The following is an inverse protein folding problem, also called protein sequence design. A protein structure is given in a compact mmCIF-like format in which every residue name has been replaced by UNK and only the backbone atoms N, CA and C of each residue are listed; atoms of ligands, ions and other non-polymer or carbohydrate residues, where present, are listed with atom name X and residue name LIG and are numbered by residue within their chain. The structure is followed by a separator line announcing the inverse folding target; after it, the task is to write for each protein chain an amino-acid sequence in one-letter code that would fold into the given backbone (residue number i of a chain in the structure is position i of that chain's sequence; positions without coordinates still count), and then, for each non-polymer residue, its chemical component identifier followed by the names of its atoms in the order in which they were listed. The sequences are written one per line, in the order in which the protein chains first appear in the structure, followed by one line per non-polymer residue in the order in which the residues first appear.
data_IF_844375577478
#
_entry.id   IF_844375577478
#
_cell.length_a   1.000
_cell.length_b   1.000
_cell.length_c   1.000
_cell.angle_alpha   90.00
_cell.angle_beta   90.00
_cell.angle_gamma   90.00
#
_symmetry.space_group_name_H-M   'P 1'
#
loop_
_entity.id
_entity.type
_entity.pdbx_description
1 polymer ?
#
# COMPACT_ATOMS: atom_id res chain seq x y z
N UNK A 1 37.94 -35.47 45.07
CA UNK A 1 37.88 -34.80 44.04
C UNK A 1 36.61 -34.72 44.31
N UNK A 2 36.14 -33.39 43.60
CA UNK A 2 35.31 -32.92 43.31
C UNK A 2 34.61 -32.45 42.35
N UNK A 3 34.13 -32.96 40.98
CA UNK A 3 34.03 -32.37 39.56
C UNK A 3 32.75 -31.83 39.88
N UNK A 4 32.70 -30.70 39.27
CA UNK A 4 31.47 -29.42 39.37
C UNK A 4 31.17 -29.61 37.18
N UNK A 5 29.84 -30.52 37.11
CA UNK A 5 29.40 -30.16 36.00
C UNK A 5 28.64 -29.19 35.87
N UNK A 6 28.88 -28.06 34.85
CA UNK A 6 28.39 -26.98 34.44
C UNK A 6 27.05 -27.38 33.44
N UNK A 7 25.76 -27.17 33.40
CA UNK A 7 24.83 -27.73 32.45
C UNK A 7 24.78 -26.22 32.08
N UNK A 8 25.43 -26.18 30.64
CA UNK A 8 25.00 -24.70 29.66
C UNK A 8 23.76 -25.55 29.11
N UNK A 9 22.34 -24.13 29.51
CA UNK A 9 21.31 -24.56 28.58
C UNK A 9 21.44 -23.63 27.29
N UNK A 10 21.16 -24.35 26.10
CA UNK A 10 21.63 -23.41 25.19
C UNK A 10 19.75 -23.22 24.72
N UNK A 11 19.05 -22.60 24.92
CA UNK A 11 17.66 -22.19 24.89
C UNK A 11 17.63 -21.82 23.19
N UNK A 12 17.45 -22.48 22.28
CA UNK A 12 17.28 -22.08 20.85
C UNK A 12 15.64 -21.33 20.52
N UNK A 13 15.71 -19.96 20.66
CA UNK A 13 14.95 -19.92 20.04
C UNK A 13 14.49 -19.87 18.47
N UNK A 14 13.30 -20.84 18.05
CA UNK A 14 12.53 -21.31 17.66
C UNK A 14 11.78 -20.00 16.94
N UNK A 15 12.04 -18.92 15.84
CA UNK A 15 11.14 -18.17 15.27
C UNK A 15 10.36 -18.59 14.56
N UNK A 16 9.28 -18.39 15.44
CA UNK A 16 7.89 -18.93 14.42
C UNK A 16 7.79 -18.09 13.18
N UNK A 17 8.24 -18.10 12.12
CA UNK A 17 7.66 -17.67 11.41
C UNK A 17 6.36 -17.76 10.68
N UNK A 18 5.35 -16.65 10.96
CA UNK A 18 3.88 -17.09 10.55
C UNK A 18 3.79 -16.23 9.21
N UNK A 19 3.55 -17.29 8.43
CA UNK A 19 3.27 -16.65 6.91
C UNK A 19 1.78 -15.85 7.15
N UNK A 20 2.82 -14.27 6.58
CA UNK A 20 1.45 -13.38 6.74
C UNK A 20 0.59 -13.98 5.67
N UNK A 21 -0.77 -14.34 5.60
CA UNK A 21 -1.46 -14.34 4.67
C UNK A 21 -1.36 -13.04 3.41
N UNK A 22 -0.98 -12.89 2.65
CA UNK A 22 -0.87 -11.65 1.61
C UNK A 22 -2.32 -11.01 1.34
N UNK A 23 -3.01 -10.46 1.69
CA UNK A 23 -4.43 -10.35 1.57
C UNK A 23 -4.59 -9.30 0.14
N UNK A 24 -3.40 -8.24 -0.11
CA UNK A 24 -3.41 -7.42 -1.20
C UNK A 24 -3.17 -8.52 -2.84
N UNK A 25 -3.04 -9.89 -2.27
CA UNK A 25 -2.82 -10.22 -3.66
C UNK A 25 -4.07 -9.97 -4.34
N UNK A 26 -5.01 -10.20 -4.67
CA UNK A 26 -6.23 -10.05 -5.61
C UNK A 26 -6.62 -10.74 -6.57
N UNK A 27 -6.94 -10.88 -7.70
CA UNK A 27 -6.87 -11.29 -8.71
C UNK A 27 -6.21 -10.77 -9.60
N UNK A 28 -5.52 -11.58 -10.07
CA UNK A 28 -3.88 -10.65 -11.00
C UNK A 28 -4.71 -10.81 -12.75
N UNK A 29 -5.64 -11.67 -12.31
CA UNK A 29 -6.20 -11.79 -14.01
C UNK A 29 -7.53 -10.93 -14.28
N UNK A 30 -7.78 -9.63 -13.53
CA UNK A 30 -8.25 -8.86 -13.24
C UNK A 30 -7.71 -7.24 -13.85
N UNK A 31 -8.15 -6.99 -14.96
CA UNK A 31 -7.79 -6.27 -15.55
C UNK A 31 -8.29 -4.97 -15.25
N UNK A 32 -7.81 -4.01 -14.29
CA UNK A 32 -8.16 -2.47 -13.68
C UNK A 32 -8.15 -1.61 -14.50
N UNK A 33 -8.53 -0.05 -14.51
CA UNK A 33 -8.34 0.96 -15.37
C UNK A 33 -7.29 1.86 -15.52
N UNK A 34 -6.60 0.75 -14.49
CA UNK A 34 -5.06 1.82 -14.04
C UNK A 34 -4.15 1.13 -14.59
N UNK A 35 -2.93 1.58 -14.86
CA UNK A 35 -0.99 1.10 -15.02
C UNK A 35 -0.34 2.36 -14.19
N UNK A 36 0.11 1.32 -13.34
CA UNK A 36 1.28 2.13 -12.41
C UNK A 36 2.39 2.24 -13.02
N UNK A 37 2.82 3.68 -13.20
CA UNK A 37 3.89 4.36 -13.47
C UNK A 37 5.32 4.31 -12.76
N UNK A 38 4.95 4.95 -11.54
CA UNK A 38 6.41 5.06 -10.72
C UNK A 38 5.78 4.73 -9.32
N UNK A 39 6.94 4.61 -8.44
CA UNK A 39 6.80 3.60 -7.42
C UNK A 39 8.02 4.88 -6.80
N UNK A 40 7.63 5.98 -5.51
CA UNK A 40 8.75 6.31 -4.85
C UNK A 40 8.56 6.30 -2.76
N UNK A 41 9.45 5.48 -2.98
CA UNK A 41 10.01 5.10 -1.14
C UNK A 41 10.03 6.51 -0.58
N UNK A 42 8.67 6.41 0.42
CA UNK A 42 8.30 7.53 1.41
C UNK A 42 8.51 7.05 2.85
N UNK A 43 8.91 5.84 3.04
CA UNK A 43 8.83 4.99 4.33
C UNK A 43 9.46 6.58 5.54
N UNK A 44 11.15 6.65 5.74
CA UNK A 44 11.55 7.00 6.05
C UNK A 44 11.43 8.67 6.59
N UNK A 45 10.10 9.57 5.63
CA UNK A 45 9.74 10.79 5.01
C UNK A 45 8.40 10.39 5.80
N UNK A 46 8.00 9.63 6.11
CA UNK A 46 6.34 9.68 6.57
C UNK A 46 7.03 10.11 8.17
N UNK A 47 5.72 10.45 8.85
CA UNK A 47 5.39 10.67 10.49
C UNK A 47 5.42 9.06 11.06
N UNK A 48 4.83 8.06 10.33
CA UNK A 48 4.32 6.84 10.84
C UNK A 48 3.75 6.22 9.81
N UNK A 49 4.85 5.56 9.09
CA UNK A 49 4.21 4.84 7.90
C UNK A 49 3.57 3.25 8.48
N UNK A 50 2.49 3.04 7.69
CA UNK A 50 1.45 1.74 7.80
C UNK A 50 2.36 0.67 8.48
N UNK A 51 2.20 -0.56 9.22
CA UNK A 51 2.76 -1.91 8.87
C UNK A 51 2.22 -2.65 7.67
N UNK A 52 3.06 -3.44 6.96
CA UNK A 52 1.87 -4.88 6.28
C UNK A 52 1.14 -5.30 7.07
N UNK A 53 0.59 -5.19 8.06
CA UNK A 53 -0.21 -5.30 8.02
C UNK A 53 -1.76 -4.71 8.51
N UNK A 54 -1.32 -3.36 8.95
CA UNK A 54 -2.32 -2.42 8.27
C UNK A 54 -2.66 -2.54 7.12
N UNK A 55 -1.98 -2.75 6.08
CA UNK A 55 -2.07 -2.89 4.33
C UNK A 55 -2.85 -3.96 3.67
N UNK A 56 -2.28 -4.92 4.57
CA UNK A 56 -3.29 -6.29 4.66
C UNK A 56 -4.54 -6.10 5.15
N UNK A 57 -5.12 -5.14 5.98
CA UNK A 57 -6.19 -4.90 6.08
C UNK A 57 -7.03 -3.96 5.70
N UNK A 58 -6.43 -2.99 5.27
CA UNK A 58 -7.37 -2.20 4.22
C UNK A 58 -7.16 -2.75 2.85
N UNK A 59 -6.50 -3.91 1.99
CA UNK A 59 -6.61 -4.88 0.98
C UNK A 59 -7.95 -5.37 1.00
N UNK A 60 -8.03 -5.76 2.21
CA UNK A 60 -9.57 -6.40 2.57
C UNK A 60 -10.81 -5.77 2.55
N UNK A 61 -10.72 -4.59 3.12
CA UNK A 61 -11.73 -3.83 3.30
C UNK A 61 -11.92 -3.30 1.73
N UNK A 62 -10.95 -3.04 1.02
CA UNK A 62 -11.08 -2.74 -0.76
C UNK A 62 -12.04 -3.86 -1.48
N UNK A 63 -11.29 -5.25 -1.01
CA UNK A 63 -11.93 -6.20 -2.03
C UNK A 63 -13.56 -6.80 -1.46
N UNK A 64 -13.55 -6.04 -0.45
CA UNK A 64 -15.21 -6.72 -0.14
C UNK A 64 -16.21 -5.07 -0.49
N UNK A 65 -15.87 -3.59 -0.77
CA UNK A 65 -16.23 -3.32 -1.21
C UNK A 65 -17.31 -3.59 -2.74
N UNK A 66 -18.02 -3.12 -3.76
CA UNK A 66 -18.89 -3.71 -4.14
C UNK A 66 -19.02 -3.06 -5.66
N UNK A 67 -18.63 -2.97 -6.68
CA UNK A 67 -18.01 -1.79 -7.78
C UNK A 67 -16.83 -0.83 -7.46
N UNK A 68 -16.76 -0.08 -8.35
CA UNK A 68 -15.76 0.46 -8.42
C UNK A 68 -15.27 2.22 -7.74
N UNK A 69 -14.15 2.44 -7.84
CA UNK A 69 -13.91 3.47 -6.90
C UNK A 69 -13.79 5.12 -7.98
N UNK A 70 -14.76 6.07 -7.79
CA UNK A 70 -14.61 7.54 -8.48
C UNK A 70 -13.60 8.25 -8.22
N UNK A 71 -12.45 8.87 -8.71
CA UNK A 71 -11.64 10.14 -8.78
C UNK A 71 -11.94 10.80 -8.99
N UNK A 72 -12.64 11.79 -8.84
CA UNK A 72 -13.24 13.23 -8.76
C UNK A 72 -12.59 14.83 -8.15
N UNK A 73 -11.64 15.29 -9.73
CA UNK A 73 -11.13 16.48 -9.36
C UNK A 73 -12.14 17.85 -9.92
N UNK A 74 -13.21 17.47 -10.46
CA UNK A 74 -13.66 18.49 -10.66
C UNK A 74 -14.19 19.65 -9.75
N UNK A 75 -13.36 20.82 -9.98
CA UNK A 75 -13.92 22.36 -9.34
C UNK A 75 -12.92 22.00 -8.16
N UNK A 76 -12.42 20.82 -7.88
CA UNK A 76 -11.41 20.49 -6.36
C UNK A 76 -9.82 21.57 -7.18
N UNK A 77 -9.20 22.28 -6.07
CA UNK A 77 -8.38 22.98 -5.82
C UNK A 77 -6.55 21.99 -6.56
N UNK A 78 -5.67 22.22 -6.92
CA UNK A 78 -4.62 21.37 -7.65
C UNK A 78 -3.96 20.76 -6.26
N UNK A 79 -4.22 20.79 -5.30
CA UNK A 79 -3.40 20.17 -3.56
C UNK A 79 -4.30 19.65 -3.05
N UNK A 80 -6.00 19.41 -3.94
CA UNK A 80 -7.02 18.26 -3.15
C UNK A 80 -6.51 16.86 -3.23
N UNK A 81 -6.50 15.91 -2.21
CA UNK A 81 -5.99 14.64 -2.57
C UNK A 81 -7.45 13.89 -1.92
N UNK A 82 -8.12 13.03 -3.08
CA UNK A 82 -9.59 12.54 -2.51
C UNK A 82 -8.51 11.13 -2.04
N UNK A 83 -9.33 11.03 -0.55
CA UNK A 83 -9.15 9.56 0.50
C UNK A 83 -9.91 8.80 -0.15
N UNK A 84 -9.74 7.28 -0.30
CA UNK A 84 -10.12 6.38 -1.31
C UNK A 84 -10.21 5.86 -0.03
N UNK A 85 -8.97 5.04 0.81
CA UNK A 85 -9.12 4.13 1.78
C UNK A 85 -8.17 4.51 3.25
N UNK A 86 -9.12 4.49 4.04
CA UNK A 86 -8.79 5.35 5.58
C UNK A 86 -8.01 4.85 6.57
N UNK A 87 -7.78 4.85 7.36
CA UNK A 87 -6.28 4.83 8.38
C UNK A 87 -7.01 3.36 8.60
N UNK A 88 -5.67 2.48 9.39
CA UNK A 88 -4.68 2.49 9.30
C UNK A 88 -3.70 2.39 8.49
N UNK A 89 -3.36 1.71 7.35
CA UNK A 89 -2.95 1.98 6.04
C UNK A 89 -3.29 2.76 4.80
N UNK A 90 -3.75 4.14 4.64
CA UNK A 90 -4.54 5.12 3.70
C UNK A 90 -3.98 5.12 2.63
N UNK A 91 -4.64 5.32 1.30
CA UNK A 91 -4.26 5.34 0.00
C UNK A 91 -5.89 6.37 -0.36
N UNK A 92 -5.07 7.18 -0.70
CA UNK A 92 -5.56 8.52 -1.53
C UNK A 92 -5.07 9.11 -3.10
N UNK A 93 -5.65 9.88 -4.07
CA UNK A 93 -5.61 9.97 -5.26
C UNK A 93 -5.14 11.68 -4.68
N UNK A 94 -4.03 12.24 -5.73
CA UNK A 94 -4.36 13.76 -5.95
C UNK A 94 -4.17 13.66 -7.38
N UNK A 95 -4.09 15.28 -8.03
CA UNK A 95 -4.09 14.90 -9.18
C UNK A 95 -1.96 15.57 -9.83
N UNK A 96 -2.09 14.60 -10.70
CA UNK A 96 -0.81 14.93 -11.21
C UNK A 96 -0.66 16.09 -11.71
N UNK A 97 1.11 17.07 -11.62
CA UNK A 97 1.46 18.17 -12.21
C UNK A 97 0.95 17.93 -13.67
N UNK A 98 0.31 18.73 -14.22
CA UNK A 98 0.40 19.10 -15.71
C UNK A 98 -1.07 18.58 -16.19
N UNK A 99 -2.05 18.13 -15.12
CA UNK A 99 -3.08 17.84 -15.50
C UNK A 99 -4.20 18.68 -15.51
N UNK A 100 -5.43 18.86 -16.37
CA UNK A 100 -6.26 19.03 -16.40
C UNK A 100 -7.07 19.27 -14.74
N UNK A 101 -8.27 20.39 -14.69
CA UNK A 101 -8.62 21.15 -13.81
C UNK A 101 -9.99 20.07 -13.21
N UNK A 102 -10.59 19.35 -14.55
CA UNK A 102 -11.76 19.23 -14.74
C UNK A 102 -12.03 17.38 -14.95
N UNK A 103 -11.20 16.40 -14.34
CA UNK A 103 -11.24 15.23 -15.16
C UNK A 103 -11.82 14.16 -13.53
N UNK A 104 -12.44 13.31 -14.23
CA UNK A 104 -13.08 12.10 -13.76
C UNK A 104 -12.52 10.97 -13.73
N UNK A 105 -12.19 9.80 -13.12
CA UNK A 105 -11.77 8.38 -13.57
C UNK A 105 -12.53 7.18 -12.77
N UNK A 106 -12.30 5.99 -12.92
CA UNK A 106 -12.91 5.19 -12.21
C UNK A 106 -11.35 4.47 -11.86
N UNK A 107 -11.18 3.57 -10.82
CA UNK A 107 -10.52 2.64 -10.37
C UNK A 107 -11.40 1.36 -10.03
N UNK A 108 -11.20 0.25 -10.20
CA UNK A 108 -11.26 -1.25 -9.81
C UNK A 108 -10.30 -1.39 -8.37
N UNK A 109 -10.70 -2.36 -7.67
CA UNK A 109 -10.71 -2.68 -6.59
C UNK A 109 -9.01 -3.61 -6.64
N UNK A 110 -9.07 -3.81 -7.69
CA UNK A 110 -7.52 -4.19 -8.38
C UNK A 110 -6.22 -3.33 -8.14
N UNK A 111 -7.09 -2.48 -9.12
CA UNK A 111 -6.04 -1.09 -9.17
C UNK A 111 -5.07 -0.62 -8.03
N UNK A 112 -6.32 -0.51 -6.52
CA UNK A 112 -5.52 0.14 -5.40
C UNK A 112 -4.64 -1.09 -4.95
N UNK A 113 -5.32 -2.41 -4.75
CA UNK A 113 -4.38 -3.32 -4.33
C UNK A 113 -3.14 -3.53 -4.72
N UNK A 114 -3.36 -3.96 -6.20
CA UNK A 114 -2.11 -3.94 -6.79
C UNK A 114 -0.14 -2.85 -6.12
N UNK A 115 -1.19 -1.64 -6.21
CA UNK A 115 -0.46 -0.31 -5.70
C UNK A 115 0.19 -1.08 -3.97
N UNK A 116 -0.72 -1.41 -3.28
CA UNK A 116 -0.63 -1.49 -1.86
C UNK A 116 0.45 -2.84 -1.65
N UNK A 117 0.08 -3.64 -2.70
CA UNK A 117 0.72 -4.69 -2.33
C UNK A 117 2.56 -4.96 -2.71
N UNK A 118 2.29 -4.07 -4.15
CA UNK A 118 3.79 -3.85 -4.63
C UNK A 118 4.56 -2.57 -3.62
N UNK A 119 3.76 -1.84 -2.97
CA UNK A 119 4.62 -1.18 -2.26
C UNK A 119 5.13 -1.43 -0.69
N UNK A 120 4.03 -2.40 -0.27
CA UNK A 120 4.80 -3.40 0.68
C UNK A 120 5.92 -4.17 0.00
N UNK A 121 5.72 -5.37 -0.96
CA UNK A 121 6.41 -5.96 -1.73
C UNK A 121 8.01 -5.32 -1.58
N UNK A 122 7.98 -4.37 -2.37
CA UNK A 122 9.32 -3.30 -2.80
C UNK A 122 9.62 -2.50 -1.16
N UNK A 123 9.26 -1.94 -0.38
CA UNK A 123 9.91 -0.86 1.36
C UNK A 123 9.35 -1.63 2.40
N UNK A 124 8.75 -2.27 2.52
CA UNK A 124 8.81 -2.90 3.90
C UNK A 124 9.88 -3.48 4.17
N UNK A 125 10.41 -4.67 3.57
CA UNK A 125 11.58 -5.20 3.77
C UNK A 125 12.66 -4.67 4.23
N UNK A 126 12.71 -4.00 3.93
CA UNK A 126 14.07 -2.53 4.18
C UNK A 126 14.00 -1.69 5.40
N UNK A 127 12.50 -1.34 5.70
CA UNK A 127 11.83 -0.59 7.04
C UNK A 127 11.08 -1.31 7.86
N UNK A 128 11.59 -2.91 8.24
CA UNK A 128 11.44 -3.04 9.76
C UNK A 128 9.66 -3.41 9.68
N UNK A 129 9.54 -3.99 7.81
CA UNK A 129 8.06 -4.36 8.19
C UNK A 129 6.91 -3.36 7.94
N UNK A 130 7.30 -1.75 7.62
CA UNK A 130 6.53 -0.14 7.46
C UNK A 130 6.96 -0.36 5.98
N UNK A 131 5.80 0.83 5.63
CA UNK A 131 6.14 0.81 4.16
C UNK A 131 5.24 2.21 3.98
N UNK A 132 5.54 3.08 3.18
CA UNK A 132 5.23 4.53 2.71
C UNK A 132 5.71 4.61 1.41
N UNK A 133 4.73 4.81 0.20
CA UNK A 133 4.97 5.23 -0.92
C UNK A 133 4.09 6.50 -1.39
N UNK A 134 4.60 6.50 -2.55
CA UNK A 134 3.59 7.71 -3.18
C UNK A 134 4.08 7.32 -4.84
N UNK A 135 3.42 7.73 -5.91
CA UNK A 135 4.05 7.12 -7.37
C UNK A 135 2.64 8.30 -8.53
N UNK A 136 3.07 7.90 -9.77
CA UNK A 136 2.46 8.06 -10.36
C UNK A 136 1.47 6.98 -11.25
N UNK A 137 -0.24 7.00 -11.78
CA UNK A 137 -0.53 6.21 -12.03
C UNK A 137 -1.48 6.77 -13.65
N UNK A 138 -1.01 5.88 -14.28
CA UNK A 138 -2.43 6.47 -15.54
C UNK A 138 -3.53 5.93 -15.24
N UNK A 139 -4.57 5.77 -15.65
CA UNK A 139 -6.37 5.92 -15.27
C UNK A 139 -6.84 6.51 -16.16
N UNK A 140 -7.59 5.67 -17.03
CA UNK A 140 -8.46 6.25 -18.45
C UNK A 140 -7.69 7.59 -18.95
N UNK A 141 -6.62 7.24 -19.60
CA UNK A 141 -6.12 8.42 -20.02
C UNK A 141 -5.67 9.84 -19.49
N UNK A 142 -5.92 9.84 -18.02
CA UNK A 142 -5.13 10.66 -17.10
C UNK A 142 -4.29 10.24 -16.21
N UNK A 143 -3.46 11.07 -15.96
CA UNK A 143 -2.33 10.76 -15.07
C UNK A 143 -2.80 11.55 -13.56
N UNK A 144 -2.53 10.23 -12.33
CA UNK A 144 -2.84 10.95 -10.81
C UNK A 144 -1.67 10.69 -10.01
N UNK A 145 -1.71 11.52 -9.09
CA UNK A 145 -0.33 10.96 -8.11
C UNK A 145 -1.21 10.13 -7.56
N UNK A 146 -0.76 8.75 -6.80
CA UNK A 146 -1.08 8.07 -5.80
C UNK A 146 -0.58 8.49 -4.19
N UNK A 147 -0.47 7.65 -2.99
CA UNK A 147 -0.36 8.02 -2.00
C UNK A 147 -0.60 6.57 -1.14
N UNK A 148 0.13 6.20 -0.30
CA UNK A 148 0.44 4.94 0.74
C UNK A 148 1.20 5.82 1.42
N UNK A 149 0.23 5.96 2.90
CA UNK A 149 0.57 6.72 4.26
C UNK A 149 -0.06 5.88 5.29
#
# INVERSE_FOLDING_TARGET
MHVRTSISIFSTLVAIAAAQNNACTGDKNTIGYCTTLTYIDRTTTSTDPPTVQDCYDACRGVLSDAGDWGVDFRGKPATYRQNMVGYPCGFSIGRAPGQPTDYYFSMHNQDIVDILDEVNRRFAPAHGGKAAAEGVVECEGFNATWYVT
#
